data_IF_076888685011
#
_entry.id   IF_076888685011
#
_cell.length_a   1.000
_cell.length_b   1.000
_cell.length_c   1.000
_cell.angle_alpha   90.00
_cell.angle_beta   90.00
_cell.angle_gamma   90.00
#
_symmetry.space_group_name_H-M   'P 1'
#
loop_
_entity.id
_entity.type
_entity.pdbx_description
1 polymer ?
#
# COMPACT_ATOMS: atom_id res chain seq x y z
N UNK A 1 5.62 -19.60 3.95
CA UNK A 1 4.64 -20.98 2.66
C UNK A 1 4.98 -20.36 1.47
N UNK A 2 4.11 -19.10 1.79
CA UNK A 2 3.93 -18.36 0.12
C UNK A 2 4.75 -18.17 -0.48
N UNK A 3 5.73 -17.36 0.14
CA UNK A 3 7.15 -16.71 -0.58
C UNK A 3 7.98 -18.24 -0.99
N UNK A 4 7.91 -19.31 -0.56
CA UNK A 4 8.61 -20.66 -0.85
C UNK A 4 7.84 -20.85 -2.32
N UNK A 5 6.97 -20.86 -2.02
CA UNK A 5 6.30 -21.66 -3.10
C UNK A 5 6.19 -20.47 -4.04
N UNK A 6 6.25 -19.28 -4.37
CA UNK A 6 6.12 -18.37 -5.52
C UNK A 6 7.71 -18.16 -5.73
N UNK A 7 9.13 -18.55 -4.96
CA UNK A 7 10.18 -18.38 -5.19
C UNK A 7 10.14 -19.88 -6.33
N UNK A 8 9.58 -21.01 -5.67
CA UNK A 8 9.83 -21.92 -6.73
C UNK A 8 8.96 -22.15 -7.81
N UNK A 9 8.18 -21.56 -8.18
CA UNK A 9 6.88 -21.51 -9.11
C UNK A 9 7.51 -20.64 -10.54
N UNK A 10 8.75 -21.38 -10.58
CA UNK A 10 9.38 -20.51 -12.08
C UNK A 10 8.39 -20.44 -13.46
N UNK A 11 7.33 -21.28 -13.79
CA UNK A 11 5.93 -20.86 -14.54
C UNK A 11 5.34 -19.43 -14.41
N UNK A 12 4.97 -19.43 -13.37
CA UNK A 12 4.17 -17.95 -13.15
C UNK A 12 4.91 -16.76 -12.68
N UNK A 13 5.85 -17.04 -11.79
CA UNK A 13 6.72 -15.77 -11.23
C UNK A 13 7.92 -15.44 -12.05
N UNK A 14 8.71 -16.76 -12.43
CA UNK A 14 9.77 -16.56 -13.59
C UNK A 14 10.68 -16.69 -11.73
N UNK A 15 10.73 -17.08 -10.71
CA UNK A 15 10.88 -17.79 -9.81
C UNK A 15 11.85 -16.25 -8.85
N UNK A 16 13.35 -16.68 -8.99
CA UNK A 16 14.29 -15.99 -8.26
C UNK A 16 14.55 -14.59 -9.46
N UNK A 17 14.38 -14.77 -10.73
CA UNK A 17 14.65 -14.39 -11.76
C UNK A 17 13.27 -13.02 -11.88
N UNK A 18 11.82 -12.87 -11.43
CA UNK A 18 11.07 -12.38 -11.26
C UNK A 18 10.34 -12.11 -12.49
N UNK A 19 9.63 -10.99 -12.49
CA UNK A 19 8.51 -10.92 -13.92
C UNK A 19 8.78 -9.41 -14.12
N UNK A 20 8.39 -9.23 -15.01
CA UNK A 20 9.04 -7.47 -15.60
C UNK A 20 7.14 -6.94 -15.47
N UNK A 21 7.24 -5.63 -14.63
CA UNK A 21 5.69 -5.00 -14.72
C UNK A 21 6.21 -4.50 -16.35
N UNK A 22 4.56 -4.56 -16.92
CA UNK A 22 4.41 -3.17 -18.54
C UNK A 22 4.95 -1.85 -18.20
N UNK A 23 5.55 -1.41 -18.59
CA UNK A 23 5.51 0.06 -18.66
C UNK A 23 3.94 0.79 -18.18
N UNK A 24 3.95 2.08 -17.26
CA UNK A 24 2.53 2.72 -17.53
C UNK A 24 2.12 3.02 -18.76
N UNK A 25 1.16 3.20 -19.14
CA UNK A 25 0.19 3.62 -20.48
C UNK A 25 -0.94 4.40 -20.01
N UNK A 26 -1.14 5.89 -19.81
CA UNK A 26 -2.84 6.34 -19.98
C UNK A 26 -3.41 5.57 -21.26
N UNK A 27 -4.44 5.30 -20.74
CA UNK A 27 -5.42 4.99 -22.24
C UNK A 27 -4.85 4.49 -23.62
N UNK A 28 -3.80 3.66 -23.67
CA UNK A 28 -3.43 3.70 -24.68
C UNK A 28 -1.85 4.25 -25.11
N UNK A 29 -1.76 5.50 -24.61
CA UNK A 29 -0.69 6.38 -24.56
C UNK A 29 0.88 6.05 -24.07
N UNK A 30 1.78 5.68 -24.60
CA UNK A 30 3.14 5.14 -23.81
C UNK A 30 3.61 6.70 -23.48
N UNK A 31 4.46 6.45 -22.14
CA UNK A 31 5.62 7.28 -21.66
C UNK A 31 6.48 7.09 -22.29
N UNK A 32 6.69 6.52 -23.62
CA UNK A 32 8.31 5.96 -23.98
C UNK A 32 8.65 6.89 -25.32
N UNK A 33 9.75 7.55 -25.64
CA UNK A 33 10.48 8.05 -26.52
C UNK A 33 9.71 7.36 -28.11
N UNK A 34 9.21 6.37 -28.14
CA UNK A 34 8.66 5.59 -29.35
C UNK A 34 8.31 4.43 -29.19
N UNK A 35 6.91 4.41 -29.49
CA UNK A 35 5.99 3.41 -29.11
C UNK A 35 6.30 2.08 -28.91
N UNK A 36 6.51 0.92 -28.43
CA UNK A 36 6.96 -0.37 -28.93
C UNK A 36 5.98 -1.09 -28.86
N UNK A 37 4.57 -0.85 -28.80
CA UNK A 37 3.21 -1.50 -29.20
C UNK A 37 2.43 -0.73 -30.03
N UNK A 38 2.57 0.14 -30.94
CA UNK A 38 2.20 0.62 -31.74
C UNK A 38 1.00 1.90 -31.34
N UNK A 39 1.26 1.96 -30.12
CA UNK A 39 0.08 3.37 -29.84
C UNK A 39 0.75 4.74 -30.22
N UNK A 40 0.55 6.16 -29.94
CA UNK A 40 0.72 7.15 -30.28
C UNK A 40 1.05 7.56 -28.83
N UNK A 41 2.82 8.19 -28.59
CA UNK A 41 3.20 8.05 -27.46
C UNK A 41 2.74 9.59 -27.17
N UNK A 42 2.72 10.01 -25.83
CA UNK A 42 2.17 10.74 -24.93
C UNK A 42 2.83 11.99 -25.48
N UNK A 43 3.73 12.29 -25.51
CA UNK A 43 4.52 13.11 -26.92
C UNK A 43 4.36 14.15 -27.59
N UNK A 44 3.63 13.21 -28.50
CA UNK A 44 3.25 13.49 -29.96
C UNK A 44 1.92 13.25 -29.94
N UNK A 45 0.86 12.97 -29.19
CA UNK A 45 -0.32 13.32 -28.86
C UNK A 45 -0.65 14.56 -28.03
N UNK A 46 0.15 15.14 -27.26
CA UNK A 46 0.15 16.57 -26.51
C UNK A 46 1.52 17.51 -27.14
N UNK A 47 1.78 17.17 -28.28
CA UNK A 47 2.75 17.85 -29.26
C UNK A 47 3.89 18.92 -27.80
N UNK A 48 4.37 18.19 -26.98
CA UNK A 48 5.14 18.46 -25.84
C UNK A 48 6.84 17.91 -26.32
N UNK A 49 7.85 18.63 -25.68
CA UNK A 49 8.48 17.97 -25.52
C UNK A 49 9.18 16.85 -25.65
N UNK A 50 9.56 15.41 -25.43
CA UNK A 50 9.89 14.62 -24.69
C UNK A 50 10.99 15.08 -23.48
N UNK A 51 10.27 14.96 -22.09
CA UNK A 51 11.03 15.19 -21.35
C UNK A 51 10.88 13.75 -19.74
N UNK A 52 12.04 12.93 -20.01
CA UNK A 52 11.78 11.63 -19.15
C UNK A 52 11.34 12.21 -18.02
N UNK A 53 11.25 13.18 -17.24
CA UNK A 53 10.33 13.76 -16.29
C UNK A 53 8.79 13.67 -16.08
N UNK A 54 8.32 13.57 -17.33
CA UNK A 54 6.87 13.51 -17.38
C UNK A 54 6.54 12.08 -16.96
N UNK A 55 7.30 11.46 -17.14
CA UNK A 55 7.31 9.54 -16.75
C UNK A 55 7.11 9.50 -15.19
N UNK A 56 7.82 10.18 -14.59
CA UNK A 56 7.89 10.07 -13.35
C UNK A 56 6.68 10.91 -12.42
N UNK A 57 6.33 12.32 -12.95
CA UNK A 57 5.04 13.00 -12.69
C UNK A 57 4.10 12.11 -12.96
N UNK A 58 3.38 11.94 -13.84
CA UNK A 58 2.50 11.09 -14.02
C UNK A 58 1.85 9.89 -12.85
N UNK A 59 3.66 9.32 -12.67
CA UNK A 59 3.53 7.92 -11.67
C UNK A 59 2.96 8.75 -10.43
N UNK A 60 3.54 9.69 -9.97
CA UNK A 60 3.42 10.33 -8.45
C UNK A 60 1.82 10.62 -8.84
N UNK A 61 1.27 11.61 -9.73
CA UNK A 61 0.72 11.81 -9.90
C UNK A 61 -0.75 11.51 -9.78
N UNK A 62 -0.81 9.65 -10.55
CA UNK A 62 -1.70 9.08 -10.25
C UNK A 62 -1.76 8.36 -9.28
N UNK A 63 -0.57 8.22 -8.19
CA UNK A 63 -0.19 7.57 -6.65
C UNK A 63 -0.92 8.51 -5.95
N UNK A 64 -1.07 9.44 -6.17
CA UNK A 64 -1.83 11.05 -5.35
C UNK A 64 -3.77 10.88 -5.70
N UNK A 65 -3.57 10.93 -6.70
CA UNK A 65 -4.87 10.48 -7.20
C UNK A 65 -5.33 9.43 -6.61
N UNK A 66 -4.58 8.26 -6.45
CA UNK A 66 -5.28 6.75 -5.86
C UNK A 66 -5.73 6.72 -4.30
N UNK A 67 -4.16 7.40 -3.78
CA UNK A 67 -3.96 7.66 -2.37
C UNK A 67 -5.68 8.30 -2.30
N UNK A 68 -5.83 9.69 -3.06
CA UNK A 68 -6.61 10.68 -2.33
C UNK A 68 -8.21 9.86 -2.62
N UNK A 69 -8.62 9.20 -3.40
CA UNK A 69 -9.67 8.52 -3.65
C UNK A 69 -9.95 7.69 -2.61
N UNK A 70 -8.95 6.68 -2.54
CA UNK A 70 -8.64 5.63 -0.58
C UNK A 70 -9.14 6.21 0.42
N UNK A 71 -8.70 7.82 0.61
CA UNK A 71 -9.23 8.25 1.87
C UNK A 71 -10.20 8.65 1.92
N UNK A 72 -11.11 8.96 0.65
CA UNK A 72 -12.21 9.52 0.55
C UNK A 72 -13.47 8.04 0.70
N UNK A 73 -13.40 7.10 0.03
CA UNK A 73 -13.60 5.79 -0.25
C UNK A 73 -13.75 5.53 1.57
N UNK A 74 -12.35 5.28 2.17
CA UNK A 74 -12.43 4.96 2.98
C UNK A 74 -13.50 5.61 4.41
N UNK A 75 -12.85 6.92 4.33
CA UNK A 75 -13.93 7.64 4.90
C UNK A 75 -15.65 7.66 5.02
N UNK A 76 -15.63 7.64 3.92
CA UNK A 76 -17.20 7.65 3.43
C UNK A 76 -17.62 5.85 3.60
N UNK A 77 -17.14 4.60 3.82
CA UNK A 77 -17.37 3.58 4.18
C UNK A 77 -17.47 3.64 5.85
N UNK A 78 -17.09 4.56 6.41
CA UNK A 78 -17.34 4.43 7.65
C UNK A 78 -18.84 4.62 8.33
N UNK A 79 -18.96 5.67 7.31
CA UNK A 79 -20.01 6.36 7.65
C UNK A 79 -21.59 5.30 7.17
N UNK A 80 -21.03 4.57 6.19
CA UNK A 80 -22.11 3.62 5.28
C UNK A 80 -22.79 2.64 6.40
N UNK A 81 -23.93 1.62 6.18
CA UNK A 81 -24.20 0.75 7.39
C UNK A 81 -23.06 -0.49 7.24
N UNK A 82 -22.59 -1.02 6.16
CA UNK A 82 -21.60 -2.09 6.42
C UNK A 82 -20.06 -1.28 7.28
N UNK A 83 -19.86 0.30 7.38
CA UNK A 83 -18.83 0.66 8.12
C UNK A 83 -19.39 0.32 9.40
N UNK A 84 -20.69 0.98 9.56
CA UNK A 84 -20.84 0.18 11.27
C UNK A 84 -21.40 -1.17 11.85
N UNK A 85 -21.33 -1.74 10.90
CA UNK A 85 -21.65 -3.02 10.82
C UNK A 85 -20.58 -3.78 11.34
N UNK A 86 -18.98 -3.21 11.13
CA UNK A 86 -17.92 -3.51 11.43
C UNK A 86 -17.47 -3.14 12.96
N UNK A 87 -17.83 -2.10 13.31
CA UNK A 87 -17.43 -1.04 14.27
C UNK A 87 -18.63 -2.09 15.70
N UNK A 88 -20.02 -2.14 15.39
CA UNK A 88 -20.07 -2.95 16.17
C UNK A 88 -19.71 -4.54 16.33
N UNK A 89 -19.59 -4.96 15.64
CA UNK A 89 -19.24 -6.20 15.69
C UNK A 89 -17.74 -6.52 16.56
N UNK A 90 -17.12 -5.34 16.17
CA UNK A 90 -15.57 -4.80 17.14
C UNK A 90 -16.10 -4.65 18.86
N UNK A 91 -17.04 -4.80 18.98
CA UNK A 91 -17.48 -3.94 20.50
C UNK A 91 -17.52 -5.38 20.72
N UNK A 92 -18.62 -6.28 20.68
CA UNK A 92 -19.28 -7.31 20.66
C UNK A 92 -20.01 -8.03 19.84
N UNK A 93 -19.14 -9.18 19.85
CA UNK A 93 -19.65 -10.20 18.71
C UNK A 93 -20.57 -11.07 19.05
N UNK A 94 -20.85 -11.37 20.60
CA UNK A 94 -22.29 -12.30 20.97
C UNK A 94 -23.46 -11.39 20.67
N UNK A 95 -23.29 -10.19 21.05
CA UNK A 95 -24.36 -9.45 20.87
C UNK A 95 -24.80 -9.25 19.63
N UNK A 96 -23.72 -8.96 18.35
CA UNK A 96 -24.17 -8.79 17.20
C UNK A 96 -24.92 -10.02 16.28
N UNK A 97 -24.29 -11.40 17.10
CA UNK A 97 -25.18 -12.38 16.73
C UNK A 97 -26.46 -12.42 17.23
N UNK A 98 -26.84 -12.18 18.39
CA UNK A 98 -28.26 -11.81 18.94
C UNK A 98 -29.06 -11.14 18.32
N UNK A 99 -28.43 -10.26 17.58
CA UNK A 99 -29.03 -9.13 16.50
C UNK A 99 -29.35 -9.87 15.22
N UNK A 100 -28.85 -11.02 14.94
CA UNK A 100 -29.59 -11.72 13.59
C UNK A 100 -28.13 -11.12 12.77
N UNK A 101 -27.17 -10.33 13.01
CA UNK A 101 -25.71 -10.37 11.86
C UNK A 101 -24.81 -11.25 11.75
N UNK A 102 -24.80 -11.89 10.25
CA UNK A 102 -23.76 -12.31 10.13
C UNK A 102 -22.47 -12.22 10.32
N UNK A 103 -21.87 -12.84 11.50
CA UNK A 103 -20.62 -12.34 11.79
C UNK A 103 -19.23 -12.56 10.76
N UNK A 104 -19.88 -14.30 10.08
CA UNK A 104 -18.67 -14.49 8.87
C UNK A 104 -18.86 -13.49 7.68
N UNK A 105 -19.93 -12.80 6.96
CA UNK A 105 -20.27 -12.24 6.48
C UNK A 105 -19.23 -10.70 6.48
N UNK A 106 -19.48 -10.26 7.50
CA UNK A 106 -19.45 -9.35 8.19
C UNK A 106 -17.36 -9.17 7.90
N UNK A 107 -16.83 -10.17 9.29
CA UNK A 107 -15.62 -10.32 8.70
C UNK A 107 -14.93 -10.50 7.69
N UNK A 108 -15.36 -11.43 6.74
CA UNK A 108 -15.09 -11.18 4.98
C UNK A 108 -15.02 -10.59 4.31
N UNK A 109 -16.35 -9.42 4.24
CA UNK A 109 -16.41 -8.41 4.12
C UNK A 109 -15.30 -7.37 3.61
N UNK A 110 -15.22 -7.47 5.65
CA UNK A 110 -13.80 -6.35 6.26
C UNK A 110 -12.45 -7.12 5.92
N UNK A 111 -12.34 -8.26 5.92
CA UNK A 111 -11.04 -8.96 5.04
C UNK A 111 -10.96 -8.29 3.57
N UNK A 112 -12.02 -8.98 2.66
CA UNK A 112 -11.87 -8.37 1.34
C UNK A 112 -12.04 -6.87 1.07
N UNK A 113 -12.08 -6.09 1.84
CA UNK A 113 -11.95 -4.63 0.90
C UNK A 113 -10.45 -4.18 1.86
N UNK A 114 -10.09 -4.88 2.43
CA UNK A 114 -8.87 -4.47 2.96
C UNK A 114 -7.76 -5.26 1.79
N UNK A 115 -8.29 -6.15 1.42
CA UNK A 115 -7.26 -7.18 0.63
C UNK A 115 -7.23 -6.36 -0.90
N UNK A 116 -8.70 -5.51 -1.44
CA UNK A 116 -8.72 -5.08 -2.42
C UNK A 116 -7.63 -4.01 -2.49
N UNK A 117 -7.46 -3.20 -1.14
CA UNK A 117 -6.74 -2.09 -1.41
C UNK A 117 -5.54 -2.43 -1.16
N UNK A 118 -4.87 -3.13 -0.47
CA UNK A 118 -3.30 -3.62 -1.00
C UNK A 118 -2.92 -4.28 -2.09
N UNK A 119 -4.07 -5.06 -2.81
CA UNK A 119 -3.99 -5.14 -4.67
C UNK A 119 -3.66 -4.42 -5.16
N UNK A 120 -4.51 -3.23 -4.89
CA UNK A 120 -4.51 -1.96 -6.05
C UNK A 120 -2.92 -0.98 -5.70
N UNK A 121 -2.20 -1.37 -4.71
CA UNK A 121 -1.10 -0.57 -3.89
C UNK A 121 -0.33 -1.65 -4.65
N UNK A 122 -0.08 -2.96 -4.47
CA UNK A 122 0.55 -3.42 -5.20
C UNK A 122 1.13 -3.77 -6.50
N UNK A 123 0.00 -3.23 -7.40
CA UNK A 123 -0.43 -3.23 -8.54
C UNK A 123 0.15 -2.09 -9.19
N UNK A 124 0.22 -0.79 -8.22
CA UNK A 124 1.32 0.37 -8.49
C UNK A 124 2.73 0.33 -8.45
N UNK A 125 2.99 -0.54 -7.37
CA UNK A 125 4.47 -0.52 -6.84
C UNK A 125 4.78 -1.71 -8.04
N UNK A 126 4.10 -2.85 -8.27
CA UNK A 126 4.63 -3.07 -10.21
C UNK A 126 5.25 -2.52 -11.02
N UNK A 127 4.28 -1.23 -11.51
CA UNK A 127 4.60 -0.61 -12.00
C UNK A 127 5.36 0.52 -12.05
N UNK A 128 5.63 0.90 -10.91
CA UNK A 128 6.92 1.49 -10.26
C UNK A 128 8.37 1.48 -10.34
N UNK A 129 8.02 0.05 -10.28
CA UNK A 129 9.38 -0.77 -9.77
C UNK A 129 10.09 -1.36 -11.32
N UNK A 130 9.19 -1.57 -12.38
CA UNK A 130 9.44 -2.06 -13.64
C UNK A 130 9.37 -3.54 -13.66
N UNK A 131 9.80 -3.99 -12.51
CA UNK A 131 9.82 -5.73 -12.11
C UNK A 131 9.68 -6.26 -11.02
N UNK A 132 8.96 -7.06 -10.69
CA UNK A 132 8.58 -7.71 -9.51
C UNK A 132 9.56 -9.46 -9.12
N UNK A 133 9.85 -9.30 -7.62
CA UNK A 133 10.76 -10.37 -7.04
C UNK A 133 10.27 -10.84 -6.02
N UNK A 134 9.91 -11.80 -5.50
CA UNK A 134 8.97 -12.59 -4.58
C UNK A 134 10.64 -12.55 -2.87
N UNK A 135 12.19 -11.96 -3.67
CA UNK A 135 13.07 -11.68 -2.74
C UNK A 135 12.76 -9.98 -1.80
N UNK A 136 12.28 -9.48 -2.91
CA UNK A 136 12.25 -8.20 -2.42
C UNK A 136 10.93 -7.84 -1.30
N UNK A 137 9.91 -8.71 -0.99
CA UNK A 137 9.42 -8.97 0.27
C UNK A 137 9.55 -9.46 0.93
N UNK A 138 10.64 -9.08 1.93
CA UNK A 138 11.89 -9.85 3.13
C UNK A 138 10.66 -9.70 4.24
N UNK A 139 10.71 -10.16 5.37
CA UNK A 139 10.06 -10.20 6.74
C UNK A 139 10.29 -8.16 7.45
N UNK A 140 11.34 -7.86 6.88
CA UNK A 140 11.56 -6.41 7.53
C UNK A 140 10.24 -5.74 7.14
N UNK A 141 10.28 -5.97 5.77
CA UNK A 141 8.97 -4.86 4.85
C UNK A 141 7.68 -4.96 5.23
N UNK A 142 6.96 -6.60 5.45
CA UNK A 142 6.12 -6.73 6.26
C UNK A 142 5.98 -6.31 7.43
N UNK A 143 7.12 -6.22 8.31
CA UNK A 143 6.92 -5.60 9.91
C UNK A 143 7.19 -4.30 9.61
N UNK A 144 7.61 -3.67 9.08
CA UNK A 144 7.26 -2.64 8.74
C UNK A 144 6.01 -1.95 8.04
N UNK A 145 5.28 -2.59 7.69
CA UNK A 145 3.94 -2.05 6.99
C UNK A 145 2.93 -2.49 8.63
N UNK A 146 3.24 -3.40 8.98
CA UNK A 146 3.10 -3.42 10.56
C UNK A 146 2.83 -2.48 11.61
N UNK A 147 3.87 -2.07 11.29
CA UNK A 147 4.62 -1.14 12.37
C UNK A 147 4.00 0.63 12.14
N UNK A 148 3.52 1.03 10.82
CA UNK A 148 3.08 2.29 10.45
C UNK A 148 1.73 1.84 11.15
N UNK A 149 0.90 0.99 10.72
CA UNK A 149 -0.68 0.53 11.27
C UNK A 149 -0.54 0.93 12.84
N UNK A 150 0.57 0.13 13.14
CA UNK A 150 -0.06 -0.14 14.86
C UNK A 150 0.63 1.63 15.53
N UNK A 151 1.29 2.29 15.02
CA UNK A 151 1.81 3.76 15.05
C UNK A 151 1.21 4.65 14.70
N UNK A 152 0.61 4.47 13.44
CA UNK A 152 -0.87 5.38 12.88
C UNK A 152 -1.94 5.29 14.08
N UNK A 153 -1.76 4.09 14.72
CA UNK A 153 -3.62 4.22 15.12
C UNK A 153 -4.63 2.99 14.38
N UNK A 154 -4.93 2.19 15.29
CA UNK A 154 -6.45 1.10 14.90
C UNK A 154 -7.77 1.71 14.34
N UNK A 155 -7.50 3.26 13.88
CA UNK A 155 -8.93 3.91 13.50
C UNK A 155 -8.46 5.31 12.86
N UNK A 156 -7.45 5.90 12.98
CA UNK A 156 -7.06 7.28 12.29
C UNK A 156 -6.32 6.85 11.12
N UNK A 157 -6.88 7.79 9.77
CA UNK A 157 -6.33 7.50 8.50
C UNK A 157 -5.19 8.36 8.39
N UNK A 158 -5.84 9.92 9.38
CA UNK A 158 -4.46 10.83 8.94
C UNK A 158 -3.53 10.38 10.41
N UNK A 159 -3.69 9.36 11.42
CA UNK A 159 -2.57 9.22 12.03
C UNK A 159 -1.76 8.09 11.18
N UNK A 160 -2.46 6.93 10.26
CA UNK A 160 -1.35 6.21 9.53
C UNK A 160 -0.74 7.21 8.26
N UNK A 161 -1.54 7.80 7.88
CA UNK A 161 -0.77 8.92 6.75
C UNK A 161 1.00 9.29 7.07
N UNK A 162 0.50 9.89 8.85
CA UNK A 162 2.02 10.73 9.21
C UNK A 162 3.08 9.19 9.99
N UNK A 163 2.16 8.56 10.14
CA UNK A 163 2.74 7.00 10.36
C UNK A 163 3.48 6.61 9.62
N UNK A 164 3.20 6.62 8.30
CA UNK A 164 3.83 6.43 7.36
C UNK A 164 4.83 7.27 6.64
N UNK A 165 4.86 8.71 6.53
CA UNK A 165 5.97 9.57 6.29
C UNK A 165 7.03 9.42 7.01
N UNK A 166 6.70 9.40 7.93
CA UNK A 166 7.26 9.54 9.46
C UNK A 166 8.56 8.41 8.91
N UNK A 167 8.18 7.21 9.19
CA UNK A 167 8.51 5.83 8.69
C UNK A 167 9.31 5.20 7.51
N UNK A 168 8.55 6.41 6.78
CA UNK A 168 9.76 6.30 5.10
C UNK A 168 10.84 6.82 5.68
N UNK A 169 10.45 8.43 5.65
CA UNK A 169 11.76 8.99 5.51
C UNK A 169 12.77 9.03 6.91
N UNK A 170 12.36 8.66 8.16
CA UNK A 170 13.02 8.42 9.30
C UNK A 170 14.48 7.61 9.11
N UNK A 171 13.98 6.43 8.47
CA UNK A 171 15.49 5.22 8.06
C UNK A 171 16.02 5.81 6.30
N UNK A 172 15.43 6.67 5.56
CA UNK A 172 16.25 7.39 4.52
C UNK A 172 17.02 8.44 4.97
N UNK A 173 16.78 8.95 5.98
CA UNK A 173 17.67 10.09 6.57
C UNK A 173 18.96 9.14 7.28
N UNK A 174 18.53 8.55 8.36
CA UNK A 174 19.65 7.25 8.75
C UNK A 174 20.19 6.52 7.71
N UNK A 175 20.26 6.35 6.46
CA UNK A 175 20.66 5.65 5.62
C UNK A 175 22.73 6.14 5.88
N UNK A 176 22.55 6.89 6.23
CA UNK A 176 24.07 6.99 6.76
C UNK A 176 24.66 6.13 7.79
N UNK A 177 23.86 5.73 8.23
CA UNK A 177 24.11 5.28 9.64
C UNK A 177 23.72 3.61 9.77
N UNK A 178 24.12 2.89 8.32
CA UNK A 178 23.60 1.23 7.87
C UNK A 178 23.20 0.51 8.69
N UNK A 179 24.11 0.42 9.76
CA UNK A 179 24.24 -1.33 10.85
C UNK A 179 23.60 -0.39 11.88
N UNK A 180 23.08 0.72 11.92
CA UNK A 180 22.24 0.66 13.43
C UNK A 180 20.70 0.82 12.70
N UNK A 181 20.11 1.03 11.82
CA UNK A 181 18.66 1.63 11.14
C UNK A 181 17.98 0.38 11.75
N UNK A 182 17.92 -0.68 11.81
CA UNK A 182 17.28 -1.80 12.43
C UNK A 182 16.87 -1.59 14.31
N UNK A 183 18.26 -1.37 14.68
CA UNK A 183 18.12 -1.43 16.03
C UNK A 183 17.27 0.01 16.31
N UNK A 184 17.48 1.27 15.66
CA UNK A 184 16.74 2.14 15.83
C UNK A 184 15.22 2.57 15.70
N UNK A 185 14.81 1.33 14.85
CA UNK A 185 13.63 1.48 14.12
C UNK A 185 13.00 0.27 15.86
N UNK A 186 13.65 -0.45 16.22
CA UNK A 186 13.01 -1.03 17.13
C UNK A 186 12.67 -0.45 18.10
N UNK A 187 13.69 0.73 18.54
CA UNK A 187 13.29 1.29 19.97
C UNK A 187 12.53 2.46 19.82
N UNK A 188 12.69 2.77 18.30
CA UNK A 188 11.15 3.96 18.17
C UNK A 188 10.00 3.07 18.18
N UNK A 189 9.81 1.78 18.00
CA UNK A 189 8.66 1.33 18.15
C UNK A 189 8.17 0.86 19.41
N UNK A 190 9.35 0.67 20.52
CA UNK A 190 8.82 0.33 21.95
C UNK A 190 8.44 1.61 22.50
N UNK A 191 9.54 2.91 21.89
CA UNK A 191 9.24 3.81 23.12
C UNK A 191 7.47 5.08 22.57
N UNK A 192 7.24 4.28 21.54
CA UNK A 192 5.97 4.95 20.70
C UNK A 192 4.92 4.53 21.33
N UNK A 193 5.09 3.11 21.80
CA UNK A 193 4.12 1.97 22.51
C UNK A 193 3.54 2.47 23.67
N UNK A 194 5.20 3.00 24.63
CA UNK A 194 5.24 3.43 25.84
C UNK A 194 4.56 5.05 25.61
N UNK A 195 4.70 5.67 24.53
CA UNK A 195 4.07 6.89 25.28
C UNK A 195 2.82 7.15 24.80
N UNK A 196 2.18 6.39 23.81
CA UNK A 196 1.12 6.82 23.09
C UNK A 196 0.44 5.26 22.55
N UNK A 197 -0.39 4.55 23.24
CA UNK A 197 -0.49 3.38 23.07
C UNK A 197 -1.56 2.96 22.20
N UNK A 198 -3.02 4.10 21.95
CA UNK A 198 -3.80 4.64 20.99
C UNK A 198 -3.46 5.43 19.99
N UNK A 199 -1.78 5.59 19.37
CA UNK A 199 -1.56 6.25 18.44
C UNK A 199 -1.01 7.17 18.12
N UNK A 200 -1.39 8.08 17.29
CA UNK A 200 -0.18 9.68 17.28
C UNK A 200 -1.50 10.40 16.80
N UNK A 201 -2.51 9.77 16.54
CA UNK A 201 -3.97 10.74 16.09
C UNK A 201 -5.30 10.09 16.74
N UNK A 202 -5.56 10.74 17.90
CA UNK A 202 -7.00 9.99 17.94
C UNK A 202 -8.62 10.38 17.18
N UNK A 203 -8.26 8.46 16.37
CA UNK A 203 -9.68 8.57 15.74
C UNK A 203 -11.15 9.54 15.92
#
# INVERSE_FOLDING_TARGET
>A
IIRLVLNNWLEFTGGPNGVSAPPPQLFGLEFTRTARDGGVPFHEYFQISYDPLHRFIFIYLALFLIVCLMVVVVTRLRNMPVGRAWEALREDEIACRALGINHVLVKLSAFMMGATVGGIAGVFFATYQGFINPMSFNFFESALIVAIVVLGGLGSTTGVIVAALVLTILPELLRAFADYRVFAFGVLMVLMMIWRPRGLIRP
#
